data_IF_987273287491
#
_entry.id   IF_987273287491
#
_cell.length_a   1.000
_cell.length_b   1.000
_cell.length_c   1.000
_cell.angle_alpha   90.00
_cell.angle_beta   90.00
_cell.angle_gamma   90.00
#
_symmetry.space_group_name_H-M   'P 1'
#
loop_
_entity.id
_entity.type
_entity.pdbx_description
1 polymer ?
#
# COMPACT_ATOMS: atom_id res chain seq x y z
N UNK A 1 30.69 16.01 -44.76
CA UNK A 1 31.29 14.63 -43.99
C UNK A 1 31.91 15.25 -42.27
N UNK A 2 30.55 14.77 -41.42
CA UNK A 2 31.29 14.72 -39.91
C UNK A 2 30.19 13.88 -39.62
N UNK A 3 31.27 12.56 -39.90
CA UNK A 3 30.84 11.44 -39.80
C UNK A 3 31.97 10.49 -38.48
N UNK A 4 33.00 11.52 -37.88
CA UNK A 4 34.11 10.48 -37.26
C UNK A 4 34.42 11.01 -35.98
N UNK A 5 33.91 11.63 -35.09
CA UNK A 5 33.62 12.36 -33.92
C UNK A 5 33.31 11.65 -32.43
N UNK A 6 32.74 10.91 -32.91
CA UNK A 6 31.84 9.93 -31.72
C UNK A 6 33.01 8.47 -31.38
N UNK A 7 34.04 8.13 -31.67
CA UNK A 7 34.99 7.48 -31.61
C UNK A 7 35.95 6.87 -30.14
N UNK A 8 36.43 8.14 -29.62
CA UNK A 8 37.11 8.41 -28.51
C UNK A 8 36.93 8.35 -27.26
N UNK A 9 35.83 7.94 -25.85
CA UNK A 9 36.08 8.20 -24.53
C UNK A 9 36.17 6.77 -24.33
N UNK A 10 37.16 6.40 -22.95
CA UNK A 10 37.55 4.99 -22.54
C UNK A 10 35.99 4.47 -21.73
N UNK A 11 36.00 3.11 -22.12
CA UNK A 11 35.57 2.28 -21.35
C UNK A 11 35.67 2.02 -20.22
N UNK A 12 34.77 1.79 -19.17
CA UNK A 12 34.74 1.83 -17.48
C UNK A 12 34.44 2.47 -16.41
N UNK A 13 33.56 2.60 -15.52
CA UNK A 13 32.96 1.64 -15.05
C UNK A 13 31.59 1.76 -14.55
N UNK A 14 30.71 1.30 -15.50
CA UNK A 14 29.01 1.38 -15.62
C UNK A 14 28.56 0.66 -14.18
N UNK A 15 27.88 1.30 -13.35
CA UNK A 15 27.34 1.02 -12.50
C UNK A 15 26.01 -0.19 -13.33
N UNK A 16 25.68 -1.59 -13.02
CA UNK A 16 24.58 -2.37 -14.02
C UNK A 16 23.69 -1.50 -14.74
N UNK A 17 23.70 -1.49 -15.86
CA UNK A 17 21.65 -1.21 -16.19
C UNK A 17 20.97 -2.23 -15.75
N UNK A 18 19.92 -2.17 -15.06
CA UNK A 18 18.80 -2.61 -15.12
C UNK A 18 18.16 -2.99 -16.73
N UNK A 19 18.23 -4.14 -16.80
CA UNK A 19 17.93 -4.00 -18.24
C UNK A 19 16.35 -3.80 -18.51
N UNK A 20 15.83 -2.96 -19.47
CA UNK A 20 14.21 -2.73 -19.75
C UNK A 20 14.85 -2.59 -21.03
N UNK A 21 14.36 -3.55 -21.93
CA UNK A 21 14.10 -3.67 -23.09
C UNK A 21 12.96 -2.54 -23.66
N UNK A 22 13.58 -1.75 -24.85
CA UNK A 22 12.27 -1.26 -25.50
C UNK A 22 11.65 0.13 -25.34
N UNK A 23 11.95 0.80 -24.31
CA UNK A 23 11.29 2.06 -23.73
C UNK A 23 12.51 3.17 -23.72
N UNK A 24 12.34 4.36 -24.99
CA UNK A 24 12.77 5.59 -25.23
C UNK A 24 13.12 6.10 -23.55
N UNK A 25 14.17 6.76 -23.82
CA UNK A 25 14.81 7.25 -22.49
C UNK A 25 14.16 8.91 -22.31
N UNK A 26 13.58 9.24 -21.13
CA UNK A 26 13.20 10.75 -21.45
C UNK A 26 13.63 11.89 -22.00
N UNK A 27 15.46 11.80 -21.69
CA UNK A 27 15.73 12.95 -22.43
C UNK A 27 15.60 12.81 -24.14
N UNK A 28 15.66 11.00 -24.65
CA UNK A 28 15.27 11.82 -26.11
C UNK A 28 13.39 12.03 -26.37
N UNK A 29 13.01 11.39 -25.44
CA UNK A 29 11.40 12.05 -25.67
C UNK A 29 10.97 13.48 -25.68
N UNK A 30 12.21 14.57 -24.62
CA UNK A 30 12.08 15.74 -24.29
C UNK A 30 12.80 16.36 -25.51
N UNK A 31 13.90 15.64 -26.05
CA UNK A 31 14.77 16.08 -27.31
C UNK A 31 13.34 16.10 -28.71
N UNK A 32 13.13 15.08 -28.74
CA UNK A 32 12.41 14.67 -29.66
C UNK A 32 10.91 15.38 -30.20
N UNK A 33 10.14 15.46 -28.95
CA UNK A 33 9.19 16.49 -28.61
C UNK A 33 9.66 18.28 -28.40
N UNK A 34 10.62 18.40 -28.99
CA UNK A 34 11.00 20.13 -29.01
C UNK A 34 10.95 20.53 -27.26
N UNK A 35 10.75 20.00 -26.44
CA UNK A 35 10.75 20.55 -24.86
C UNK A 35 11.82 21.08 -24.91
N UNK A 36 13.42 20.41 -25.33
CA UNK A 36 14.64 20.45 -23.96
C UNK A 36 15.67 20.46 -25.39
N UNK A 37 16.86 21.54 -25.10
CA UNK A 37 17.41 21.23 -26.77
C UNK A 37 18.95 20.51 -25.54
N UNK A 38 19.66 20.05 -27.01
CA UNK A 38 21.07 19.12 -26.55
C UNK A 38 21.80 19.47 -25.34
N UNK A 39 21.92 20.98 -24.79
CA UNK A 39 22.61 21.58 -24.15
C UNK A 39 22.49 21.80 -23.19
N UNK A 40 20.93 22.30 -22.88
CA UNK A 40 20.37 21.83 -21.88
C UNK A 40 20.26 20.61 -21.10
N UNK A 41 19.65 19.68 -22.08
CA UNK A 41 20.22 17.53 -21.39
C UNK A 41 21.28 17.73 -21.03
N UNK A 42 22.42 17.86 -21.20
CA UNK A 42 23.75 18.30 -21.21
C UNK A 42 24.09 18.76 -20.31
N UNK A 43 24.08 19.96 -19.74
CA UNK A 43 23.99 20.70 -18.46
C UNK A 43 23.12 20.15 -17.19
N UNK A 44 22.22 19.82 -17.30
CA UNK A 44 20.99 18.79 -16.64
C UNK A 44 21.50 17.12 -16.31
N UNK A 45 22.53 16.95 -17.34
CA UNK A 45 23.34 15.46 -17.03
C UNK A 45 24.26 15.63 -16.15
N UNK A 46 24.72 16.43 -16.29
CA UNK A 46 26.34 16.95 -15.16
C UNK A 46 26.04 17.23 -14.58
N UNK A 47 24.54 18.51 -13.81
CA UNK A 47 23.97 18.54 -12.55
C UNK A 47 23.66 17.03 -11.74
N UNK A 48 23.23 16.63 -12.80
CA UNK A 48 22.84 14.32 -12.22
C UNK A 48 24.01 14.30 -11.54
N UNK A 49 24.84 14.14 -11.91
CA UNK A 49 26.47 13.81 -11.54
C UNK A 49 26.53 13.99 -10.09
N UNK A 50 26.75 15.41 -10.06
CA UNK A 50 26.86 16.33 -9.10
C UNK A 50 26.17 16.36 -7.63
N UNK A 51 24.57 16.00 -7.95
CA UNK A 51 23.51 15.99 -7.32
C UNK A 51 23.40 14.65 -6.92
N UNK A 52 22.97 13.56 -7.56
CA UNK A 52 22.41 12.28 -7.20
C UNK A 52 21.20 12.74 -7.40
N UNK A 53 20.04 13.56 -8.45
CA UNK A 53 19.34 13.39 -8.29
C UNK A 53 18.26 12.97 -10.05
N UNK A 54 17.70 12.86 -9.89
CA UNK A 54 16.70 12.09 -11.09
C UNK A 54 16.97 13.24 -12.47
N UNK A 55 17.22 12.78 -13.44
CA UNK A 55 17.27 13.91 -14.45
C UNK A 55 16.05 14.77 -15.03
N UNK A 56 14.74 14.27 -14.69
CA UNK A 56 13.46 15.48 -14.76
C UNK A 56 13.71 16.17 -13.82
N UNK A 57 13.88 15.93 -12.61
CA UNK A 57 13.84 17.07 -11.69
C UNK A 57 15.17 17.87 -11.79
N UNK A 58 16.11 17.39 -12.18
CA UNK A 58 17.31 18.33 -12.60
C UNK A 58 16.75 19.47 -13.63
N UNK A 59 16.38 18.87 -14.60
CA UNK A 59 15.25 19.98 -15.57
C UNK A 59 14.45 20.71 -15.47
N UNK A 60 13.60 20.40 -14.48
CA UNK A 60 12.47 21.12 -14.02
C UNK A 60 13.17 22.60 -13.13
N UNK A 61 13.83 22.39 -12.03
CA UNK A 61 14.80 22.97 -11.28
C UNK A 61 15.61 24.12 -11.98
N UNK A 62 16.30 23.88 -13.11
CA UNK A 62 16.99 24.67 -14.19
C UNK A 62 15.89 25.17 -14.77
N UNK A 63 14.92 25.05 -14.63
CA UNK A 63 14.23 26.11 -15.50
C UNK A 63 13.62 25.45 -16.87
N UNK A 64 14.36 24.66 -17.25
CA UNK A 64 14.56 23.93 -18.92
C UNK A 64 13.05 23.75 -19.58
N UNK A 65 12.38 22.76 -18.38
CA UNK A 65 11.11 22.16 -19.01
C UNK A 65 10.07 22.66 -17.85
N UNK A 66 9.02 23.10 -18.36
CA UNK A 66 7.94 22.80 -17.41
C UNK A 66 7.24 21.80 -17.25
N UNK A 67 6.98 21.46 -15.78
CA UNK A 67 6.07 20.76 -15.38
C UNK A 67 4.98 19.53 -16.11
N UNK A 68 4.48 20.58 -17.28
CA UNK A 68 3.50 20.04 -18.02
C UNK A 68 3.94 19.51 -18.85
N UNK A 69 5.05 20.00 -19.62
CA UNK A 69 6.22 18.87 -20.39
C UNK A 69 7.03 17.94 -19.68
N UNK A 70 7.09 17.80 -18.71
CA UNK A 70 8.18 16.58 -18.10
C UNK A 70 6.93 15.90 -17.57
N UNK A 71 6.00 16.30 -17.13
CA UNK A 71 4.26 15.00 -16.99
C UNK A 71 4.37 14.51 -18.31
N UNK A 72 4.17 14.57 -19.31
CA UNK A 72 4.08 14.59 -20.76
C UNK A 72 4.85 13.93 -20.89
N UNK A 73 6.31 13.75 -21.34
CA UNK A 73 7.35 12.98 -21.56
C UNK A 73 6.97 12.05 -20.71
N UNK A 74 7.44 11.66 -19.40
CA UNK A 74 7.27 10.92 -18.46
C UNK A 74 5.95 9.61 -18.52
N UNK A 75 4.85 10.35 -19.09
CA UNK A 75 3.71 9.73 -19.58
C UNK A 75 3.88 8.58 -20.66
N UNK A 76 4.41 9.44 -21.21
CA UNK A 76 5.00 8.71 -23.18
C UNK A 76 5.88 7.56 -22.75
N UNK A 77 6.78 8.27 -21.63
CA UNK A 77 8.01 7.09 -21.14
C UNK A 77 7.26 5.80 -20.67
N UNK A 78 6.21 6.04 -19.76
CA UNK A 78 5.90 4.99 -18.93
C UNK A 78 4.11 4.11 -19.80
N UNK A 79 3.92 4.74 -20.81
CA UNK A 79 2.86 4.26 -21.68
C UNK A 79 1.56 4.66 -20.49
N UNK A 80 1.84 5.36 -19.77
CA UNK A 80 0.42 5.90 -18.98
C UNK A 80 -0.25 7.13 -19.34
N UNK A 81 -1.50 6.77 -18.75
CA UNK A 81 -2.90 7.86 -18.86
C UNK A 81 -2.18 9.23 -18.09
N UNK A 82 -2.30 10.33 -18.74
CA UNK A 82 -2.35 11.44 -17.95
C UNK A 82 -4.02 11.63 -17.67
N UNK A 83 -4.30 11.84 -15.96
CA UNK A 83 -5.36 12.42 -15.92
C UNK A 83 -5.26 14.18 -15.34
N UNK A 84 -6.73 14.99 -15.17
CA UNK A 84 -6.55 16.33 -14.43
C UNK A 84 -7.88 15.83 -13.43
N UNK A 85 -7.51 15.91 -12.04
CA UNK A 85 -8.15 15.74 -11.36
C UNK A 85 -9.16 16.48 -10.38
N UNK A 86 -9.03 18.07 -11.19
CA UNK A 86 -10.16 19.06 -11.08
C UNK A 86 -11.57 18.43 -11.60
N UNK A 87 -12.08 18.51 -10.67
CA UNK A 87 -13.98 18.27 -11.41
C UNK A 87 -14.25 16.76 -11.36
N UNK A 88 -13.04 15.86 -11.49
CA UNK A 88 -13.82 14.35 -11.39
C UNK A 88 -14.37 14.08 -10.39
N UNK A 89 -15.34 13.30 -10.23
CA UNK A 89 -15.90 13.02 -9.23
C UNK A 89 -15.91 11.21 -8.73
N UNK A 90 -15.12 11.27 -7.74
CA UNK A 90 -14.72 9.85 -6.91
C UNK A 90 -15.61 9.35 -6.15
N UNK A 91 -16.34 8.39 -6.24
CA UNK A 91 -17.42 7.60 -5.37
C UNK A 91 -16.85 7.39 -4.20
N UNK A 92 -17.45 7.17 -3.13
CA UNK A 92 -17.10 7.33 -1.65
C UNK A 92 -16.60 5.98 -1.05
N UNK A 93 -17.09 5.12 -1.93
CA UNK A 93 -16.72 3.67 -1.99
C UNK A 93 -15.22 3.49 -2.22
N UNK A 94 -15.09 4.22 -3.72
CA UNK A 94 -13.49 4.39 -4.30
C UNK A 94 -12.59 4.73 -2.76
N UNK A 95 -12.84 6.01 -2.70
CA UNK A 95 -12.19 6.59 -1.32
C UNK A 95 -11.87 5.95 -0.45
N UNK A 96 -13.01 5.05 0.23
CA UNK A 96 -12.88 4.63 1.73
C UNK A 96 -12.11 3.40 1.27
N UNK A 97 -11.37 3.31 0.01
CA UNK A 97 -10.85 1.93 -0.02
C UNK A 97 -9.10 1.80 0.56
N UNK A 98 -9.03 3.13 0.43
CA UNK A 98 -7.53 4.04 0.78
C UNK A 98 -7.74 4.85 2.00
N UNK A 99 -6.75 4.63 3.30
CA UNK A 99 -6.56 5.72 4.34
C UNK A 99 -6.28 6.58 3.87
N UNK A 100 -6.62 8.19 4.90
CA UNK A 100 -6.22 8.90 4.25
C UNK A 100 -4.87 9.13 4.37
N UNK A 101 -4.33 9.09 5.91
CA UNK A 101 -3.20 8.72 6.05
C UNK A 101 -1.99 8.45 4.91
N UNK A 102 -2.52 7.16 4.37
CA UNK A 102 -1.52 6.69 3.47
C UNK A 102 -1.80 7.21 1.91
N UNK A 103 -2.94 7.94 1.72
CA UNK A 103 -3.15 8.67 0.40
C UNK A 103 -2.37 9.94 0.43
N UNK A 104 -2.19 10.16 1.90
CA UNK A 104 -1.33 11.86 1.80
C UNK A 104 0.12 11.52 1.66
N UNK A 105 0.36 10.29 2.66
CA UNK A 105 1.75 9.75 2.52
C UNK A 105 2.16 10.11 1.37
N UNK A 106 1.88 9.36 0.31
CA UNK A 106 2.69 8.38 -0.95
C UNK A 106 1.68 9.24 -1.76
N UNK A 107 1.21 10.23 -1.63
CA UNK A 107 0.70 11.01 -2.88
C UNK A 107 -0.07 10.23 -3.98
N UNK A 108 -0.99 9.75 -3.34
CA UNK A 108 -1.63 8.53 -4.39
C UNK A 108 -3.32 8.95 -4.16
N UNK A 109 -4.61 9.21 -4.79
CA UNK A 109 -5.63 9.27 -4.98
C UNK A 109 -6.41 8.29 -5.72
N UNK A 110 -7.49 7.39 -5.04
CA UNK A 110 -8.36 6.24 -5.80
C UNK A 110 -9.19 7.12 -6.67
N UNK A 111 -9.36 6.50 -7.83
CA UNK A 111 -9.86 7.46 -9.18
C UNK A 111 -11.01 6.60 -9.35
N UNK A 112 -11.26 4.97 -9.38
CA UNK A 112 -12.45 4.54 -10.02
C UNK A 112 -11.58 2.78 -9.60
N UNK A 113 -13.20 2.47 -9.16
CA UNK A 113 -13.01 0.56 -9.17
C UNK A 113 -13.77 -0.03 -10.00
N UNK A 114 -13.20 -1.10 -11.22
CA UNK A 114 -14.20 -1.65 -11.81
C UNK A 114 -13.02 -3.06 -11.89
N UNK A 115 -14.06 -3.76 -12.13
CA UNK A 115 -13.64 -5.56 -12.60
C UNK A 115 -12.14 -6.01 -11.63
N UNK A 116 -12.31 -6.11 -10.07
CA UNK A 116 -11.42 -6.44 -9.63
C UNK A 116 -10.05 -5.39 -9.09
N UNK A 117 -10.69 -4.09 -10.58
CA UNK A 117 -8.88 -3.71 -10.38
C UNK A 117 -9.59 -1.72 -10.19
N UNK A 118 -8.12 -1.21 -9.11
CA UNK A 118 -8.54 -0.08 -8.81
C UNK A 118 -7.75 0.91 -9.37
N UNK A 119 -7.81 2.17 -10.34
CA UNK A 119 -7.30 2.77 -10.90
C UNK A 119 -6.72 4.25 -10.09
N UNK A 120 -5.75 4.63 -9.90
CA UNK A 120 -5.35 5.51 -8.75
C UNK A 120 -4.19 6.35 -9.53
N UNK A 121 -4.55 7.82 -9.37
CA UNK A 121 -3.88 8.69 -9.51
C UNK A 121 -2.36 8.55 -8.75
N UNK A 122 -1.40 9.27 -9.22
CA UNK A 122 0.00 9.31 -8.92
C UNK A 122 0.71 10.40 -9.34
N UNK A 123 1.58 11.19 -8.46
CA UNK A 123 2.78 12.15 -9.54
C UNK A 123 4.19 11.40 -9.50
N UNK A 124 4.17 9.86 -8.77
CA UNK A 124 5.45 9.36 -9.12
C UNK A 124 5.59 7.84 -9.04
N UNK A 125 4.61 7.29 -10.68
CA UNK A 125 4.51 5.95 -10.40
C UNK A 125 5.74 5.23 -11.03
N UNK A 126 5.61 4.21 -11.08
CA UNK A 126 6.19 2.99 -11.28
C UNK A 126 7.27 2.21 -10.15
N UNK A 127 6.31 3.32 -8.89
CA UNK A 127 7.05 2.09 -7.50
C UNK A 127 6.42 1.21 -7.23
N UNK A 128 7.22 -0.11 -7.40
CA UNK A 128 6.88 -1.35 -7.35
C UNK A 128 5.92 -1.51 -5.63
N UNK A 129 6.85 -1.02 -5.05
CA UNK A 129 6.15 -1.29 -3.72
C UNK A 129 5.24 -0.50 -3.44
N UNK A 130 5.03 0.94 -3.93
CA UNK A 130 3.56 1.02 -3.63
C UNK A 130 2.80 0.55 -4.14
N UNK A 131 2.86 0.05 -5.54
CA UNK A 131 1.52 -0.43 -6.06
C UNK A 131 1.33 -2.25 -5.29
N UNK A 132 2.27 -3.12 -4.57
CA UNK A 132 1.86 -4.16 -3.70
C UNK A 132 1.54 -3.58 -2.58
N UNK A 133 1.64 -2.46 -1.65
CA UNK A 133 0.84 -1.94 -0.83
C UNK A 133 -0.53 -1.35 -0.99
N UNK A 134 -0.51 -0.85 -1.87
CA UNK A 134 -2.20 -0.94 -3.08
C UNK A 134 -2.50 -1.73 -2.59
N UNK A 135 -2.09 -2.60 -3.33
CA UNK A 135 -2.88 -4.24 -3.65
C UNK A 135 -3.20 -5.11 -2.52
N UNK A 136 -2.35 -5.30 -1.27
CA UNK A 136 -2.38 -5.44 -0.13
C UNK A 136 -3.54 -4.52 0.95
N UNK A 137 -3.49 -3.27 0.48
CA UNK A 137 -4.60 -2.27 1.27
C UNK A 137 -5.97 -2.39 0.64
N UNK A 138 -6.03 -2.57 -0.17
CA UNK A 138 -7.70 -2.66 -1.20
C UNK A 138 -8.19 -4.01 -1.75
N UNK A 139 -7.00 -5.11 -1.56
CA UNK A 139 -7.28 -6.49 -2.10
C UNK A 139 -7.75 -6.12 -3.50
N UNK A 140 -7.18 -5.21 -4.55
CA UNK A 140 -7.72 -5.46 -5.70
C UNK A 140 -6.48 -4.85 -6.63
N UNK A 141 -6.63 -5.47 -8.10
CA UNK A 141 -5.37 -5.14 -9.05
C UNK A 141 -5.35 -3.77 -9.01
N UNK A 142 -4.06 -3.18 -9.21
CA UNK A 142 -3.78 -1.75 -9.26
C UNK A 142 -3.44 -0.86 -10.60
N UNK A 143 -3.87 -0.10 -11.37
CA UNK A 143 -3.55 0.54 -12.48
C UNK A 143 -3.17 1.95 -11.91
N UNK A 144 -1.98 2.60 -12.65
CA UNK A 144 -1.71 4.14 -12.53
C UNK A 144 -2.56 5.41 -13.52
N UNK A 145 -2.86 6.03 -13.03
CA UNK A 145 -2.63 6.88 -13.80
C UNK A 145 -1.75 8.30 -13.29
N UNK A 146 -1.18 8.72 -14.35
CA UNK A 146 -0.36 10.32 -13.72
C UNK A 146 -0.76 11.27 -13.31
N UNK A 147 -0.40 12.11 -12.74
CA UNK A 147 -1.47 13.62 -12.53
C UNK A 147 -0.05 14.02 -11.49
N UNK A 148 -0.27 15.57 -11.59
CA UNK A 148 0.51 16.20 -10.63
C UNK A 148 0.61 16.34 -9.43
N UNK A 149 1.35 16.78 -8.60
CA UNK A 149 1.45 16.46 -7.11
C UNK A 149 0.21 17.47 -6.75
N UNK A 150 0.16 18.78 -7.14
CA UNK A 150 -0.60 19.69 -6.68
C UNK A 150 -2.22 19.23 -7.10
N UNK A 151 -2.38 18.74 -7.99
CA UNK A 151 -4.05 18.44 -8.04
C UNK A 151 -4.31 17.06 -7.31
N UNK A 152 -3.33 16.26 -7.02
CA UNK A 152 -3.33 14.89 -6.07
C UNK A 152 -3.77 14.97 -4.47
N UNK A 153 -2.93 16.13 -4.37
CA UNK A 153 -2.74 16.80 -2.41
C UNK A 153 -4.17 17.95 -2.89
N UNK A 154 -4.66 18.35 -3.63
CA UNK A 154 -6.18 19.35 -3.77
C UNK A 154 -7.41 17.96 -3.49
N UNK A 155 -6.72 16.76 -4.72
CA UNK A 155 -7.97 16.03 -4.22
C UNK A 155 -7.94 15.12 -3.66
N UNK A 156 -7.32 14.80 -2.60
CA UNK A 156 -7.06 14.11 -0.88
C UNK A 156 -7.71 15.18 -0.20
N UNK A 157 -7.13 16.39 0.02
CA UNK A 157 -7.84 17.23 0.64
C UNK A 157 -9.70 16.95 0.54
N UNK A 158 -9.99 17.39 -0.74
CA UNK A 158 -11.16 17.06 -1.21
C UNK A 158 -12.16 15.65 -0.65
N UNK A 159 -11.43 14.88 -1.09
CA UNK A 159 -12.63 13.36 -0.98
C UNK A 159 -11.62 13.08 0.24
N UNK A 160 -11.17 13.28 1.19
CA UNK A 160 -11.07 12.70 2.70
C UNK A 160 -11.70 14.07 3.61
N UNK A 161 -11.41 15.33 3.94
CA UNK A 161 -11.88 16.25 4.59
C UNK A 161 -13.47 16.15 4.84
N UNK A 162 -14.31 15.60 3.49
CA UNK A 162 -15.50 15.54 3.34
C UNK A 162 -16.23 14.11 4.11
N UNK A 163 -15.22 13.49 4.61
CA UNK A 163 -15.04 12.43 5.73
C UNK A 163 -15.28 12.05 6.98
N UNK A 164 -14.54 13.45 7.87
CA UNK A 164 -14.13 13.76 8.91
C UNK A 164 -15.53 14.62 9.57
N UNK A 165 -15.84 15.74 8.72
CA UNK A 165 -16.71 16.54 9.22
C UNK A 165 -18.24 15.56 9.58
N UNK A 166 -18.47 14.57 8.71
CA UNK A 166 -19.61 13.64 8.25
C UNK A 166 -19.56 12.70 9.30
N UNK A 167 -18.14 11.88 9.96
CA UNK A 167 -17.84 11.21 10.97
C UNK A 167 -18.54 11.92 12.23
N UNK A 168 -17.99 13.04 12.04
CA UNK A 168 -18.75 13.97 13.67
C UNK A 168 -19.73 14.46 13.61
N UNK A 169 -20.44 14.16 12.69
CA UNK A 169 -22.17 13.94 12.93
C UNK A 169 -22.99 12.68 13.09
N UNK A 170 -21.90 11.40 12.66
CA UNK A 170 -23.07 10.63 13.14
C UNK A 170 -22.48 10.22 14.34
N UNK A 171 -21.13 10.66 15.18
CA UNK A 171 -20.67 10.17 16.50
C UNK A 171 -21.61 11.00 17.21
N UNK A 172 -22.74 11.46 17.64
CA UNK A 172 -23.77 11.32 18.49
C UNK A 172 -23.97 10.23 19.08
N UNK A 173 -23.82 10.10 20.66
CA UNK A 173 -24.32 8.99 21.11
C UNK A 173 -25.62 8.61 21.11
N UNK A 174 -25.64 7.44 20.37
CA UNK A 174 -27.12 6.11 20.23
C UNK A 174 -26.65 5.98 21.91
N UNK A 175 -27.31 6.25 22.89
CA UNK A 175 -27.34 5.48 24.14
C UNK A 175 -28.17 3.73 23.80
N UNK A 176 -27.08 2.99 24.63
CA UNK A 176 -27.67 1.62 24.64
C UNK A 176 -28.49 0.75 23.88
N UNK A 177 -28.02 -0.18 22.49
CA UNK A 177 -28.27 -1.05 22.31
C UNK A 177 -27.20 -2.09 21.81
N UNK A 178 -27.77 -3.19 22.26
CA UNK A 178 -26.97 -4.32 21.96
C UNK A 178 -27.33 -4.61 20.50
N UNK A 179 -26.66 -4.11 19.28
CA UNK A 179 -26.40 -4.36 18.41
C UNK A 179 -25.90 -5.71 17.78
N UNK A 180 -26.95 -7.14 18.08
CA UNK A 180 -26.95 -8.05 17.68
C UNK A 180 -26.62 -8.32 16.25
N UNK A 181 -25.29 -7.99 15.51
CA UNK A 181 -25.29 -8.76 14.39
C UNK A 181 -25.16 -9.87 13.90
N UNK A 182 -26.38 -10.41 13.78
CA UNK A 182 -26.61 -12.01 13.99
C UNK A 182 -26.36 -12.40 12.05
N UNK A 183 -26.61 -11.56 11.85
CA UNK A 183 -26.51 -11.95 9.91
C UNK A 183 -25.54 -11.98 9.54
N UNK A 184 -25.26 -13.12 8.38
CA UNK A 184 -24.28 -13.40 7.69
C UNK A 184 -24.27 -12.20 6.54
N UNK A 185 -24.87 -11.91 6.19
CA UNK A 185 -24.41 -10.55 5.03
C UNK A 185 -24.17 -9.26 5.50
N UNK A 186 -25.00 -8.98 6.90
CA UNK A 186 -24.13 -7.78 7.60
C UNK A 186 -23.00 -7.95 8.00
N UNK A 187 -22.30 -9.12 8.19
CA UNK A 187 -21.32 -9.14 8.79
C UNK A 187 -20.21 -9.29 7.26
N UNK A 188 -20.82 -9.65 6.55
CA UNK A 188 -19.63 -9.49 4.92
C UNK A 188 -19.69 -8.32 4.63
N UNK A 189 -20.36 -7.21 4.31
CA UNK A 189 -20.49 -6.24 4.33
C UNK A 189 -19.70 -5.10 5.21
N UNK A 190 -19.74 -5.41 6.18
CA UNK A 190 -19.14 -4.50 7.58
C UNK A 190 -17.32 -5.21 7.20
N UNK A 191 -17.16 -6.30 6.72
CA UNK A 191 -16.25 -7.03 7.17
C UNK A 191 -15.22 -6.56 5.43
N UNK A 192 -15.55 -5.87 4.58
CA UNK A 192 -15.50 -5.49 3.35
C UNK A 192 -15.52 -4.11 3.89
N UNK A 193 -16.33 -3.26 5.09
CA UNK A 193 -15.81 -2.08 5.08
C UNK A 193 -14.27 -1.61 5.14
N UNK A 194 -13.91 -0.37 4.59
CA UNK A 194 -12.62 0.16 4.70
C UNK A 194 -11.94 0.23 6.27
N UNK A 195 -13.20 0.30 7.01
CA UNK A 195 -12.58 0.89 8.70
C UNK A 195 -11.90 -0.67 9.45
N UNK A 196 -12.66 -1.38 9.02
CA UNK A 196 -12.32 -3.15 9.40
C UNK A 196 -11.37 -3.41 8.47
N UNK A 197 -10.81 -3.49 7.28
CA UNK A 197 -9.80 -3.41 6.41
C UNK A 197 -8.74 -3.15 7.21
N UNK A 198 -8.89 -1.65 7.37
CA UNK A 198 -7.86 -0.61 7.85
C UNK A 198 -7.29 -1.16 9.46
N UNK A 199 -8.65 -1.29 10.48
CA UNK A 199 -8.28 -2.10 11.68
C UNK A 199 -7.20 -3.26 11.36
N UNK A 200 -7.63 -4.65 10.75
CA UNK A 200 -6.72 -5.66 10.62
C UNK A 200 -5.58 -5.53 10.39
N UNK A 201 -5.61 -4.53 9.09
CA UNK A 201 -4.16 -4.26 8.84
C UNK A 201 -3.05 -3.80 9.76
N UNK A 202 -3.88 -2.28 10.56
CA UNK A 202 -3.05 -2.15 12.07
C UNK A 202 -2.76 -3.15 12.87
N UNK A 203 -3.82 -4.00 13.40
CA UNK A 203 -3.46 -5.24 14.02
C UNK A 203 -2.19 -5.78 13.49
N UNK A 204 -2.21 -6.64 12.40
CA UNK A 204 -0.76 -6.95 11.83
C UNK A 204 0.05 -6.07 11.56
N UNK A 205 -0.06 -4.92 11.47
CA UNK A 205 1.39 -3.97 11.06
C UNK A 205 1.38 -3.64 12.30
N UNK A 206 0.69 -3.64 13.36
CA UNK A 206 1.50 -3.23 14.81
C UNK A 206 2.40 -4.46 15.41
N UNK A 207 1.58 -5.52 15.33
CA UNK A 207 2.25 -6.57 15.72
C UNK A 207 3.77 -7.15 14.80
N UNK A 208 3.83 -7.09 13.90
CA UNK A 208 5.09 -7.29 13.33
C UNK A 208 6.28 -6.00 13.61
N UNK A 209 5.72 -4.97 13.58
CA UNK A 209 6.62 -4.02 13.98
C UNK A 209 7.00 -4.08 15.75
N UNK A 210 6.33 -4.87 16.63
CA UNK A 210 7.06 -5.16 17.98
C UNK A 210 7.42 -6.51 17.86
N UNK A 211 7.85 -7.01 16.94
CA UNK A 211 8.18 -8.44 16.64
C UNK A 211 7.45 -9.53 17.36
N UNK A 212 6.16 -9.33 17.21
CA UNK A 212 5.40 -10.69 17.78
C UNK A 212 5.06 -11.61 16.93
N UNK A 213 4.97 -12.91 16.95
CA UNK A 213 5.03 -14.30 16.97
C UNK A 213 4.06 -14.58 16.83
N UNK A 214 2.76 -14.44 17.17
CA UNK A 214 1.42 -15.51 17.16
C UNK A 214 0.75 -13.70 17.50
N UNK A 215 -0.16 -13.46 17.06
CA UNK A 215 -1.51 -12.22 16.93
C UNK A 215 -2.99 -13.25 17.98
N UNK A 216 -3.13 -13.62 18.60
CA UNK A 216 -4.36 -13.75 19.35
C UNK A 216 -5.21 -12.57 19.48
N UNK A 217 -6.54 -13.08 19.32
CA UNK A 217 -7.88 -11.84 19.47
C UNK A 217 -8.92 -13.36 19.96
N UNK A 218 -9.13 -13.05 21.41
CA UNK A 218 -10.08 -13.79 21.72
C UNK A 218 -11.18 -13.00 22.91
N UNK A 219 -12.40 -13.49 22.27
CA UNK A 219 -13.54 -13.03 22.73
C UNK A 219 -14.13 -13.38 24.19
N UNK A 220 -14.39 -12.61 25.17
CA UNK A 220 -15.29 -12.88 26.06
C UNK A 220 -16.87 -12.47 25.83
N UNK A 221 -17.26 -12.59 27.23
CA UNK A 221 -19.03 -12.71 27.34
C UNK A 221 -19.03 -10.56 26.94
N UNK A 222 -18.40 -10.08 27.59
CA UNK A 222 -18.40 -8.32 27.55
C UNK A 222 -16.82 -7.70 27.23
N UNK A 223 -15.98 -8.47 26.56
CA UNK A 223 -14.87 -7.90 26.32
C UNK A 223 -14.09 -8.83 24.93
N UNK A 224 -13.14 -8.18 24.76
CA UNK A 224 -12.67 -8.34 23.47
C UNK A 224 -11.08 -8.50 24.09
N UNK A 225 -10.38 -9.26 23.90
CA UNK A 225 -8.62 -9.28 24.07
C UNK A 225 -8.23 -9.81 23.36
N UNK A 226 -7.46 -9.25 22.54
CA UNK A 226 -5.93 -8.56 22.02
C UNK A 226 -4.74 -9.10 22.64
N UNK A 227 -4.30 -9.99 22.32
CA UNK A 227 -2.77 -10.78 23.08
C UNK A 227 -1.80 -10.79 21.96
N UNK A 228 -0.32 -10.29 21.83
CA UNK A 228 0.96 -10.45 21.41
C UNK A 228 1.57 -11.33 21.64
N UNK A 229 2.41 -12.86 20.99
CA UNK A 229 3.08 -13.34 21.80
C UNK A 229 4.41 -12.61 21.40
N UNK A 230 5.22 -12.20 22.37
CA UNK A 230 6.88 -11.25 21.95
C UNK A 230 7.65 -11.73 23.11
N UNK A 231 8.69 -12.95 22.42
CA UNK A 231 9.72 -13.47 22.53
C UNK A 231 8.99 -14.37 23.45
N UNK A 232 8.34 -14.93 23.07
CA UNK A 232 7.37 -16.63 23.79
C UNK A 232 6.33 -15.79 24.54
N UNK A 233 6.38 -14.62 25.77
CA UNK A 233 5.54 -13.98 26.53
C UNK A 233 4.49 -13.46 25.80
N UNK A 234 3.03 -13.56 26.42
CA UNK A 234 2.09 -13.03 25.77
C UNK A 234 1.89 -11.74 26.61
N UNK A 235 1.74 -10.77 25.53
CA UNK A 235 1.25 -9.48 25.86
C UNK A 235 -0.18 -8.94 25.87
N UNK A 236 -0.75 -7.92 26.85
CA UNK A 236 -2.12 -7.84 26.15
C UNK A 236 -2.33 -6.24 25.81
N UNK A 237 -2.74 -6.07 24.40
CA UNK A 237 -2.78 -5.21 23.39
C UNK A 237 -3.97 -4.08 23.94
N UNK A 238 -4.21 -3.36 23.08
CA UNK A 238 -5.50 -2.19 23.36
C UNK A 238 -6.41 -3.42 22.47
N UNK A 239 -7.40 -3.50 22.65
CA UNK A 239 -8.65 -4.24 21.52
C UNK A 239 -9.27 -3.54 20.94
N UNK A 240 -9.82 -4.25 19.80
CA UNK A 240 -11.20 -3.37 18.89
C UNK A 240 -11.88 -3.27 19.53
N UNK A 241 -12.97 -2.53 19.13
CA UNK A 241 -14.55 -2.32 19.44
C UNK A 241 -15.34 -3.73 19.98
N UNK A 242 -15.29 -4.17 21.20
CA UNK A 242 -16.28 -5.79 20.52
C UNK A 242 -17.22 -5.62 20.12
N UNK A 243 -18.02 -4.54 19.34
CA UNK A 243 -18.99 -4.67 18.18
C UNK A 243 -18.63 -5.08 16.86
N UNK A 244 -17.39 -4.78 16.86
CA UNK A 244 -16.52 -5.37 15.20
C UNK A 244 -15.65 -6.67 14.99
N UNK A 245 -15.73 -7.54 16.70
CA UNK A 245 -15.77 -9.16 16.34
C UNK A 245 -15.75 -9.76 15.32
N UNK A 246 -17.20 -9.80 15.01
CA UNK A 246 -17.43 -11.09 14.06
C UNK A 246 -17.27 -9.97 12.59
N UNK A 247 -16.65 -9.07 12.56
CA UNK A 247 -16.59 -8.51 11.38
C UNK A 247 -15.01 -8.40 10.86
N UNK A 248 -14.10 -8.41 12.06
CA UNK A 248 -12.56 -8.75 12.07
C UNK A 248 -12.23 -9.91 11.78
N UNK A 249 -13.28 -11.09 12.72
CA UNK A 249 -12.77 -12.56 12.05
C UNK A 249 -13.45 -12.95 10.46
N UNK A 250 -14.48 -12.05 10.07
CA UNK A 250 -14.40 -12.33 8.90
C UNK A 250 -13.12 -12.01 7.65
N UNK A 251 -13.02 -10.87 7.94
CA UNK A 251 -12.26 -10.19 7.32
C UNK A 251 -11.14 -11.00 7.32
N UNK A 252 -10.55 -11.50 8.43
CA UNK A 252 -9.54 -12.85 8.41
C UNK A 252 -9.61 -14.12 7.72
N UNK A 253 -11.05 -14.33 7.86
CA UNK A 253 -11.23 -15.60 7.10
C UNK A 253 -11.51 -15.40 5.55
N UNK A 254 -11.52 -14.19 4.62
CA UNK A 254 -11.26 -13.65 3.74
C UNK A 254 -10.41 -13.80 3.22
N UNK A 255 -9.21 -12.79 4.12
CA UNK A 255 -7.88 -12.94 4.16
C UNK A 255 -7.17 -14.68 3.69
N UNK A 256 -7.61 -15.32 4.49
CA UNK A 256 -7.08 -17.15 4.27
C UNK A 256 -7.93 -17.83 3.45
N UNK A 257 -8.75 -17.30 2.25
CA UNK A 257 -9.00 -18.11 1.70
C UNK A 257 -10.60 -19.14 2.70
N UNK A 258 -11.29 -18.83 3.96
CA UNK A 258 -11.55 -19.67 4.33
C UNK A 258 -12.61 -19.25 4.81
N UNK A 259 -13.56 -20.42 4.78
CA UNK A 259 -15.35 -20.59 4.35
C UNK A 259 -16.23 -19.43 5.74
N UNK A 260 -16.74 -18.24 5.71
CA UNK A 260 -16.88 -17.33 6.34
C UNK A 260 -18.23 -17.88 6.58
N UNK A 261 -19.18 -18.57 6.57
CA UNK A 261 -20.52 -19.23 6.50
C UNK A 261 -20.38 -20.05 7.53
N UNK A 262 -19.39 -20.72 7.63
CA UNK A 262 -18.69 -22.18 8.47
C UNK A 262 -17.98 -21.25 9.91
N UNK A 263 -19.00 -21.54 11.25
CA UNK A 263 -18.38 -20.93 12.15
C UNK A 263 -18.59 -21.64 13.49
N UNK A 264 -18.89 -22.83 13.44
CA UNK A 264 -19.19 -23.88 14.29
C UNK A 264 -18.42 -24.95 14.65
N UNK A 265 -17.43 -25.40 13.12
CA UNK A 265 -16.03 -25.76 13.13
C UNK A 265 -14.53 -25.26 13.09
N UNK A 266 -13.56 -25.78 13.67
CA UNK A 266 -12.45 -25.32 13.53
C UNK A 266 -12.40 -24.98 11.91
N UNK A 267 -11.56 -23.94 11.77
CA UNK A 267 -10.77 -23.53 10.28
C UNK A 267 -8.81 -22.94 10.73
N UNK A 268 -8.64 -23.84 9.34
CA UNK A 268 -7.03 -23.44 9.42
C UNK A 268 -7.00 -22.84 8.01
N UNK A 269 -6.35 -21.53 7.74
CA UNK A 269 -6.27 -20.80 6.22
C UNK A 269 -4.51 -19.95 6.64
N UNK A 270 -4.23 -19.56 5.44
CA UNK A 270 -2.96 -19.24 5.33
C UNK A 270 -2.74 -17.95 4.24
N UNK A 271 -2.32 -16.72 4.55
CA UNK A 271 -2.29 -16.13 3.58
C UNK A 271 -0.54 -14.96 3.31
N UNK A 272 -0.59 -14.39 2.37
CA UNK A 272 1.01 -13.89 2.61
C UNK A 272 0.79 -12.72 2.14
N UNK A 273 1.69 -11.48 3.23
CA UNK A 273 1.85 -10.32 3.33
C UNK A 273 3.31 -9.58 2.75
N UNK A 274 3.56 -8.85 2.38
CA UNK A 274 4.57 -7.94 2.41
C UNK A 274 4.75 -6.96 3.28
N UNK A 275 5.98 -7.03 4.30
CA UNK A 275 5.77 -5.82 5.33
C UNK A 275 7.09 -5.48 5.48
N UNK A 276 7.20 -4.07 5.74
CA UNK A 276 8.62 -3.11 4.86
C UNK A 276 9.78 -4.11 3.99
N UNK A 277 9.00 -4.52 2.73
CA UNK A 277 10.09 -5.18 2.02
C UNK A 277 10.43 -6.36 1.97
N UNK A 278 9.68 -7.44 3.13
CA UNK A 278 10.25 -8.60 3.62
C UNK A 278 8.91 -9.34 3.67
N UNK A 279 8.58 -10.68 3.25
CA UNK A 279 7.87 -11.66 2.92
C UNK A 279 7.19 -12.20 4.08
N UNK A 280 5.94 -11.95 4.48
CA UNK A 280 5.24 -13.05 5.87
C UNK A 280 4.20 -13.69 5.46
N UNK A 281 4.53 -15.30 5.93
CA UNK A 281 3.47 -16.17 5.83
C UNK A 281 2.67 -15.96 7.11
N UNK A 282 1.70 -15.92 6.55
CA UNK A 282 0.65 -15.88 7.86
C UNK A 282 0.02 -17.10 7.93
N UNK A 283 0.10 -18.05 9.04
CA UNK A 283 -0.82 -19.22 9.38
C UNK A 283 -2.06 -18.47 10.08
N UNK A 284 -3.39 -19.03 10.13
CA UNK A 284 -4.43 -18.80 10.45
C UNK A 284 -5.11 -19.97 11.17
N UNK A 285 -5.78 -19.89 12.48
CA UNK A 285 -6.55 -20.87 12.97
C UNK A 285 -7.53 -20.24 13.34
N UNK A 286 -8.93 -20.30 13.54
CA UNK A 286 -10.17 -20.02 13.81
C UNK A 286 -10.52 -21.01 14.86
N UNK A 287 -11.17 -21.14 16.26
CA UNK A 287 -11.71 -22.18 17.02
C UNK A 287 -12.91 -21.36 17.62
N UNK A 288 -13.98 -22.03 17.32
CA UNK A 288 -15.29 -21.43 17.75
C UNK A 288 -15.40 -21.26 19.40
N UNK A 289 -16.12 -20.40 19.64
CA UNK A 289 -15.83 -20.32 21.88
C UNK A 289 -17.75 -20.25 21.53
N UNK A 290 -17.80 -19.60 23.22
CA UNK A 290 -19.55 -20.02 23.53
C UNK A 290 -20.09 -18.31 23.41
N UNK A 291 -18.89 -17.46 22.75
CA UNK A 291 -18.53 -15.92 22.46
C UNK A 291 -18.51 -15.14 21.07
N UNK A 292 -18.84 -16.28 20.16
CA UNK A 292 -17.79 -16.22 19.16
C UNK A 292 -16.84 -17.15 18.47
N UNK A 293 -16.13 -16.62 17.74
CA UNK A 293 -14.48 -17.20 17.16
C UNK A 293 -13.47 -16.70 18.16
N UNK A 294 -12.84 -17.38 18.51
CA UNK A 294 -11.09 -17.55 18.92
C UNK A 294 -10.75 -17.39 17.56
N UNK A 295 -9.19 -16.70 17.34
CA UNK A 295 -8.40 -16.40 16.23
C UNK A 295 -7.13 -16.21 16.67
N UNK A 296 -6.34 -17.23 15.96
CA UNK A 296 -4.87 -17.03 16.26
C UNK A 296 -4.19 -16.96 14.67
N UNK A 297 -2.97 -15.60 14.67
CA UNK A 297 -2.49 -15.50 13.32
C UNK A 297 -0.97 -15.28 13.62
N UNK A 298 0.03 -16.62 13.10
CA UNK A 298 0.89 -17.18 13.41
C UNK A 298 1.93 -16.21 12.44
N UNK A 299 2.80 -15.35 12.46
CA UNK A 299 3.49 -14.41 11.48
C UNK A 299 4.67 -14.87 11.30
N UNK A 300 5.01 -15.37 10.73
CA UNK A 300 6.82 -15.89 9.85
C UNK A 300 7.48 -15.30 8.74
N UNK A 301 8.34 -14.23 8.68
CA UNK A 301 8.82 -13.32 8.22
C UNK A 301 9.75 -14.47 7.54
N UNK A 302 9.67 -14.27 6.36
CA UNK A 302 10.87 -15.17 5.44
C UNK A 302 12.10 -13.88 5.33
N UNK A 303 13.28 -14.64 6.02
CA UNK A 303 14.46 -13.63 5.60
C UNK A 303 15.00 -13.53 7.01
N UNK A 304 14.48 -14.04 8.48
CA UNK A 304 15.23 -14.52 9.02
C UNK A 304 16.56 -14.84 9.11
N UNK A 305 17.83 -14.67 8.92
CA UNK A 305 18.60 -15.73 8.55
C UNK A 305 18.79 -16.72 10.14
N UNK A 306 18.55 -17.93 10.05
CA UNK A 306 18.80 -19.09 10.39
C UNK A 306 19.81 -18.68 11.14
N UNK A 307 19.68 -18.60 12.62
CA UNK A 307 21.34 -18.52 13.79
C UNK A 307 22.11 -19.69 13.26
N UNK A 308 23.44 -19.45 12.81
CA UNK A 308 24.37 -20.32 13.15
C UNK A 308 24.74 -21.66 14.39
N UNK A 309 25.31 -22.34 14.05
CA UNK A 309 25.12 -23.18 15.66
C UNK A 309 26.32 -22.57 16.26
N UNK A 310 27.07 -21.60 15.98
CA UNK A 310 28.11 -20.86 16.89
C UNK A 310 27.59 -19.64 17.42
N UNK A 311 26.17 -18.98 16.91
CA UNK A 311 25.17 -17.71 17.02
C UNK A 311 24.43 -18.76 18.48
N UNK A 312 23.97 -19.65 17.84
CA UNK A 312 23.14 -20.34 19.18
C UNK A 312 23.88 -21.41 20.01
N UNK A 313 25.18 -20.54 20.36
CA UNK A 313 26.06 -21.66 21.47
C UNK A 313 26.48 -22.81 21.40
N UNK A 314 26.47 -23.51 20.52
CA UNK A 314 26.67 -24.66 20.14
C UNK A 314 28.16 -24.95 19.71
N UNK A 315 29.16 -25.38 20.02
CA UNK A 315 30.55 -25.30 19.93
C UNK A 315 30.56 -26.50 18.52
N UNK A 316 31.09 -26.01 17.50
CA UNK A 316 31.70 -26.54 16.59
C UNK A 316 32.01 -28.64 16.76
#
# INVERSE_FOLDING_TARGET
MASVLLKMLPRMTMGEPSEGRGRARLGEILLRSGKATPDQLAGALQEQRSSGERLGRCLLRLGHISEDDFLAALAEQLALERVKLAGLKVAKETVRLLPADFARRHAVVPLERSNGTLRVATSEPGLDRLIEDLRLITGLEVTEALSSEREIREKIAECYEASVERMLEGLLPAEDGEAKTENLHDIEVLANEPTVINLVNLIISAALKERASDIHLVPFEKALELRYRIDGLLQVQQPPPRNLHAAVVSRIKIMANMNIAERFIPQDGHFQIHHRGLRVDVRVGTMPTIYGESVVLRLLVKGATVATPVELGLDA
#
